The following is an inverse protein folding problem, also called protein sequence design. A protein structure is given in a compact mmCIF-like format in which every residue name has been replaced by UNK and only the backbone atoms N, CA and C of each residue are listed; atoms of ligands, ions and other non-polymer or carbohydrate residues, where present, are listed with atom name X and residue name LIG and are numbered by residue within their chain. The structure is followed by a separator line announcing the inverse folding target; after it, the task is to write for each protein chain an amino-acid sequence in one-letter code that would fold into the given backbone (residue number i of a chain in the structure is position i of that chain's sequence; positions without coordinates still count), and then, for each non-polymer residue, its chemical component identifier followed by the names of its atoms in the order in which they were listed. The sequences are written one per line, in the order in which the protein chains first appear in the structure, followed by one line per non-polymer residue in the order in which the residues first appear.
data_IF_770867682080
#
_entry.id   IF_770867682080
#
_cell.length_a   1.000
_cell.length_b   1.000
_cell.length_c   1.000
_cell.angle_alpha   90.00
_cell.angle_beta   90.00
_cell.angle_gamma   90.00
#
_symmetry.space_group_name_H-M   'P 1'
#
loop_
_entity.id
_entity.type
_entity.pdbx_description
1 polymer ?
#
# COMPACT_ATOMS: atom_id res chain seq x y z
N UNK A 1 24.37 -56.64 55.42
CA UNK A 1 24.07 -55.23 55.60
C UNK A 1 24.64 -54.15 54.96
N UNK A 2 24.18 -54.05 53.47
CA UNK A 2 23.08 -53.41 52.69
C UNK A 2 22.75 -52.14 53.49
N UNK A 3 23.87 -50.96 52.48
CA UNK A 3 23.29 -49.67 52.70
C UNK A 3 22.93 -49.64 51.38
N UNK A 4 21.67 -49.30 51.08
CA UNK A 4 20.72 -48.11 49.98
C UNK A 4 21.28 -47.14 50.21
N UNK A 5 21.99 -47.17 48.60
CA UNK A 5 22.40 -45.90 47.84
C UNK A 5 21.21 -45.37 47.10
N UNK A 6 19.79 -44.72 47.58
CA UNK A 6 19.01 -44.82 46.67
C UNK A 6 19.76 -43.32 45.91
N UNK A 7 19.64 -43.56 44.79
CA UNK A 7 19.84 -43.12 43.69
C UNK A 7 18.76 -42.12 43.03
N UNK A 8 18.50 -41.42 43.64
CA UNK A 8 17.31 -39.97 43.33
C UNK A 8 17.53 -40.34 40.95
N UNK A 9 16.39 -40.68 41.17
CA UNK A 9 16.11 -40.95 39.75
C UNK A 9 15.30 -39.53 39.23
N UNK A 10 16.25 -38.83 39.29
CA UNK A 10 15.95 -37.33 38.04
C UNK A 10 15.26 -37.59 36.81
N UNK A 11 13.92 -38.36 37.31
CA UNK A 11 12.80 -38.20 35.99
C UNK A 11 12.72 -36.30 35.25
N UNK A 12 13.51 -36.20 34.93
CA UNK A 12 13.71 -35.51 33.86
C UNK A 12 12.45 -35.56 32.54
N UNK A 13 11.17 -34.52 33.43
CA UNK A 13 9.68 -34.96 32.52
C UNK A 13 10.37 -34.20 31.03
N UNK A 14 10.44 -34.91 30.17
CA UNK A 14 10.29 -34.45 29.15
C UNK A 14 9.51 -32.75 28.88
N UNK A 15 10.36 -32.22 28.30
CA UNK A 15 9.44 -31.11 27.87
C UNK A 15 9.01 -31.03 26.83
N UNK A 16 7.26 -30.64 27.39
CA UNK A 16 6.04 -31.14 25.55
C UNK A 16 6.92 -30.57 25.15
N UNK A 17 7.45 -30.71 23.68
CA UNK A 17 8.00 -30.41 22.39
C UNK A 17 7.52 -29.26 22.38
N UNK A 18 8.52 -27.86 22.62
CA UNK A 18 8.31 -26.12 22.63
C UNK A 18 7.77 -26.46 21.33
N UNK A 19 6.70 -26.21 21.10
CA UNK A 19 5.85 -25.89 20.30
C UNK A 19 6.55 -25.20 19.35
N UNK A 20 7.10 -25.50 18.63
CA UNK A 20 8.21 -24.67 17.54
C UNK A 20 7.06 -23.56 16.75
N UNK A 21 6.55 -22.87 17.07
CA UNK A 21 5.56 -22.24 16.53
C UNK A 21 6.26 -22.14 15.25
N UNK A 22 5.71 -22.43 13.91
CA UNK A 22 6.08 -22.94 12.45
C UNK A 22 7.47 -21.29 12.42
N UNK A 23 8.17 -20.74 12.40
CA UNK A 23 8.75 -19.30 12.20
C UNK A 23 7.95 -18.90 11.11
N UNK A 24 6.80 -17.99 11.52
CA UNK A 24 5.39 -17.46 10.29
C UNK A 24 6.59 -17.00 9.13
N UNK A 25 7.15 -17.63 8.22
CA UNK A 25 7.81 -16.71 7.59
C UNK A 25 7.01 -15.74 6.44
N UNK A 26 7.67 -14.19 6.94
CA UNK A 26 6.65 -13.23 6.16
C UNK A 26 5.90 -13.56 4.84
N UNK A 27 4.61 -13.37 4.99
CA UNK A 27 3.89 -14.39 3.71
C UNK A 27 4.51 -13.37 2.76
N UNK A 28 4.66 -14.03 1.64
CA UNK A 28 5.41 -13.69 0.38
C UNK A 28 3.86 -12.33 -0.15
N UNK A 29 2.71 -13.51 -0.12
CA UNK A 29 1.75 -12.31 -0.38
C UNK A 29 1.32 -10.74 -0.51
N UNK A 30 1.33 -10.60 1.15
CA UNK A 30 1.11 -9.19 1.71
C UNK A 30 2.44 -8.62 0.76
N UNK A 31 3.34 -9.12 0.57
CA UNK A 31 4.46 -8.19 0.34
C UNK A 31 4.95 -7.77 -1.07
N UNK A 32 3.95 -8.40 -2.10
CA UNK A 32 3.96 -8.39 -3.67
C UNK A 32 3.03 -7.49 -3.85
N UNK A 33 1.66 -7.71 -2.92
CA UNK A 33 0.23 -6.91 -3.44
C UNK A 33 0.86 -5.63 -2.97
N UNK A 34 1.58 -5.12 -2.07
CA UNK A 34 2.60 -3.44 -1.79
C UNK A 34 3.14 -3.43 -2.54
N UNK A 35 4.12 -4.66 -2.84
CA UNK A 35 5.41 -3.42 -4.16
C UNK A 35 4.56 -3.30 -5.49
N UNK A 36 3.50 -4.27 -5.90
CA UNK A 36 2.58 -3.78 -6.75
C UNK A 36 1.71 -2.56 -6.99
N UNK A 37 1.42 -2.34 -5.51
CA UNK A 37 0.22 -1.23 -5.35
C UNK A 37 1.31 0.06 -4.99
N UNK A 38 2.54 0.01 -4.26
CA UNK A 38 3.41 0.87 -4.40
C UNK A 38 3.73 1.48 -5.58
N UNK A 39 4.04 0.75 -6.76
CA UNK A 39 4.93 0.97 -8.52
C UNK A 39 3.65 1.76 -8.83
N UNK A 40 2.27 1.43 -8.81
CA UNK A 40 1.28 1.91 -9.17
C UNK A 40 0.86 3.12 -8.86
N UNK A 41 1.34 3.22 -7.47
CA UNK A 41 0.88 4.73 -7.10
C UNK A 41 1.91 5.27 -7.27
N UNK A 42 3.52 4.97 -7.26
CA UNK A 42 3.96 5.70 -8.51
C UNK A 42 3.78 6.10 -9.48
N UNK A 43 3.52 5.05 -10.45
CA UNK A 43 2.96 5.10 -11.75
C UNK A 43 2.06 6.77 -11.75
N UNK A 44 1.10 6.44 -10.77
CA UNK A 44 -0.47 7.52 -10.72
C UNK A 44 0.73 8.91 -10.87
N UNK A 45 1.78 9.39 -9.98
CA UNK A 45 2.87 10.67 -9.31
C UNK A 45 3.14 11.02 -10.71
N UNK A 46 3.81 9.89 -11.80
CA UNK A 46 4.81 10.38 -12.98
C UNK A 46 3.98 10.64 -14.18
N UNK A 47 2.51 9.96 -14.21
CA UNK A 47 1.67 10.30 -15.45
C UNK A 47 1.08 11.95 -14.72
N UNK A 48 0.81 12.02 -13.40
CA UNK A 48 0.35 13.16 -13.15
C UNK A 48 1.75 14.57 -13.11
N UNK A 49 2.25 14.48 -12.70
CA UNK A 49 3.86 14.82 -13.16
C UNK A 49 4.28 15.64 -14.44
N UNK A 50 4.15 14.39 -15.17
CA UNK A 50 3.88 14.44 -16.66
C UNK A 50 2.60 15.47 -17.36
N UNK A 51 1.66 15.39 -16.99
CA UNK A 51 0.87 16.26 -17.05
C UNK A 51 0.54 17.73 -17.27
N UNK A 52 1.15 17.92 -15.68
CA UNK A 52 1.56 18.76 -14.93
C UNK A 52 1.94 20.19 -15.76
N UNK A 53 2.99 19.30 -16.47
CA UNK A 53 4.15 20.06 -17.03
C UNK A 53 3.81 19.80 -18.76
N UNK A 54 3.50 19.01 -19.01
CA UNK A 54 2.95 18.69 -20.68
C UNK A 54 1.85 19.24 -21.36
N UNK A 55 0.75 19.31 -20.15
CA UNK A 55 -0.79 19.58 -20.79
C UNK A 55 -0.91 20.76 -20.00
N UNK A 56 0.26 21.38 -19.52
CA UNK A 56 0.48 22.71 -18.99
C UNK A 56 -0.92 23.31 -17.93
N UNK A 57 -0.80 22.38 -17.11
CA UNK A 57 -2.04 22.19 -15.93
C UNK A 57 -1.24 22.95 -14.93
N UNK A 58 0.23 22.97 -14.79
CA UNK A 58 0.43 24.09 -14.14
C UNK A 58 0.08 25.64 -14.13
N UNK A 59 -0.14 26.17 -14.76
CA UNK A 59 -0.99 27.50 -14.70
C UNK A 59 -2.51 27.35 -14.40
N UNK A 60 -3.25 26.40 -14.54
CA UNK A 60 -4.70 26.25 -14.19
C UNK A 60 -4.79 26.38 -12.59
N UNK A 61 -5.42 27.53 -12.02
CA UNK A 61 -5.79 27.74 -11.16
C UNK A 61 -6.47 26.26 -10.79
N UNK A 62 -6.38 26.06 -9.06
CA UNK A 62 -6.51 24.64 -8.68
C UNK A 62 -6.35 23.10 -9.40
N UNK A 63 -6.25 23.05 -10.68
CA UNK A 63 -6.15 22.14 -11.41
C UNK A 63 -4.68 22.11 -11.00
N UNK A 64 -3.38 22.98 -11.40
CA UNK A 64 -1.85 23.26 -11.40
C UNK A 64 -1.61 22.17 -9.63
N UNK A 65 -2.39 22.94 -8.36
CA UNK A 65 -2.17 22.83 -7.35
C UNK A 65 -2.48 21.32 -6.87
N UNK A 66 -3.47 20.61 -7.50
CA UNK A 66 -3.72 19.10 -7.67
C UNK A 66 -3.12 18.45 -7.61
N UNK A 67 -2.72 18.23 -8.64
CA UNK A 67 -1.64 17.32 -9.66
C UNK A 67 -0.32 17.74 -9.12
N UNK A 68 0.12 18.96 -8.95
CA UNK A 68 1.37 19.02 -8.00
C UNK A 68 1.19 17.99 -6.42
N UNK A 69 -0.12 18.65 -5.42
CA UNK A 69 -0.06 17.46 -4.73
C UNK A 69 -0.16 16.04 -4.84
N UNK A 70 -1.49 15.68 -5.93
CA UNK A 70 -0.86 14.25 -6.63
C UNK A 70 0.56 13.38 -6.50
N UNK A 71 1.14 14.59 -7.70
CA UNK A 71 2.32 13.87 -7.27
C UNK A 71 3.39 13.44 -6.32
N UNK A 72 3.38 14.79 -5.34
CA UNK A 72 4.20 14.37 -4.30
C UNK A 72 3.81 13.77 -3.33
N UNK A 73 2.12 13.62 -3.04
CA UNK A 73 1.24 12.18 -2.21
C UNK A 73 2.08 11.23 -2.46
N UNK A 74 1.42 10.46 -4.10
CA UNK A 74 1.62 9.82 -4.59
C UNK A 74 3.21 9.20 -4.59
N UNK A 75 4.04 10.08 -4.61
CA UNK A 75 5.73 9.87 -4.33
C UNK A 75 5.73 9.32 -3.02
N UNK A 76 5.80 10.10 -1.98
CA UNK A 76 5.78 10.11 -0.37
C UNK A 76 4.86 8.37 -0.52
N UNK A 77 3.55 8.22 -0.70
CA UNK A 77 3.41 7.20 -0.62
C UNK A 77 3.89 5.64 -0.84
N UNK A 78 4.30 5.85 -2.46
CA UNK A 78 4.66 4.86 -3.08
C UNK A 78 6.39 4.41 -2.55
N UNK A 79 7.11 5.56 -1.80
CA UNK A 79 8.49 5.49 -1.47
C UNK A 79 8.25 4.82 -0.51
N UNK A 80 7.27 5.27 0.19
CA UNK A 80 7.18 4.75 1.89
C UNK A 80 6.28 3.17 1.97
N UNK A 81 5.72 2.95 1.22
CA UNK A 81 5.12 1.44 0.90
C UNK A 81 6.48 0.93 0.55
N UNK A 82 7.54 1.36 -0.48
CA UNK A 82 8.37 0.53 -0.60
C UNK A 82 9.88 0.59 0.53
N UNK A 83 10.00 0.98 1.74
CA UNK A 83 10.72 0.73 2.80
C UNK A 83 10.72 -0.49 3.54
N UNK A 84 11.55 -1.25 3.12
CA UNK A 84 11.63 -2.55 3.92
C UNK A 84 11.64 -1.97 5.33
N UNK A 85 11.15 -3.63 6.08
CA UNK A 85 11.22 -3.85 8.03
C UNK A 85 10.45 -3.28 8.34
N UNK A 86 10.57 -3.92 10.02
CA UNK A 86 10.07 -3.36 10.43
C UNK A 86 9.35 -2.00 11.42
N UNK A 87 10.46 -1.34 11.30
CA UNK A 87 9.94 0.41 11.38
C UNK A 87 9.24 1.00 10.77
N UNK A 88 8.75 0.43 9.58
CA UNK A 88 7.28 0.98 9.32
C UNK A 88 5.72 0.19 8.69
N UNK A 89 6.43 -0.90 9.55
CA UNK A 89 4.94 -2.15 9.31
C UNK A 89 4.13 -1.33 9.82
N UNK A 90 4.16 -0.61 11.14
CA UNK A 90 2.47 0.19 11.82
C UNK A 90 1.85 1.02 10.35
N UNK A 91 3.05 1.32 9.77
CA UNK A 91 2.86 2.90 8.70
C UNK A 91 2.06 2.50 7.56
N UNK A 92 2.72 1.07 7.10
CA UNK A 92 1.93 0.54 5.83
C UNK A 92 0.48 0.17 5.28
N UNK A 93 -0.31 0.22 6.49
CA UNK A 93 -1.70 0.48 6.21
C UNK A 93 -2.46 1.41 6.22
N UNK A 94 -1.70 2.76 6.93
CA UNK A 94 -1.82 4.14 7.04
C UNK A 94 -1.45 4.45 5.23
N UNK A 95 -0.34 4.27 4.66
CA UNK A 95 -0.39 4.45 3.78
C UNK A 95 -0.49 3.76 2.59
N UNK A 96 -1.41 2.30 2.48
CA UNK A 96 -2.23 1.67 1.89
C UNK A 96 -3.11 2.91 1.57
N UNK A 97 -4.01 3.14 2.78
CA UNK A 97 -5.40 3.50 2.70
C UNK A 97 -5.19 4.90 1.75
N UNK A 98 -4.18 5.34 2.20
CA UNK A 98 -3.66 7.14 1.66
C UNK A 98 -3.24 6.62 -0.09
N UNK A 99 -3.44 5.55 -0.40
CA UNK A 99 -2.51 5.70 -1.82
C UNK A 99 -4.34 4.97 -2.60
N UNK A 100 -4.90 4.23 -2.10
CA UNK A 100 -6.12 4.16 -2.33
C UNK A 100 -6.88 5.30 -2.67
N UNK A 101 -6.94 6.56 -1.40
CA UNK A 101 -7.76 7.46 -1.42
C UNK A 101 -7.12 8.36 -2.70
N UNK A 102 -5.69 8.75 -2.62
CA UNK A 102 -4.90 9.39 -3.73
C UNK A 102 -5.67 9.17 -4.83
N UNK A 103 -4.89 7.72 -5.33
CA UNK A 103 -6.02 6.80 -6.29
C UNK A 103 -7.46 6.77 -6.62
N UNK A 104 -8.39 6.70 -5.56
CA UNK A 104 -9.73 6.57 -6.25
C UNK A 104 -9.96 8.28 -6.67
N UNK A 105 -9.85 8.88 -5.28
CA UNK A 105 -9.95 10.37 -5.65
C UNK A 105 -9.84 11.33 -7.11
N UNK A 106 -8.12 10.66 -7.65
CA UNK A 106 -7.67 11.38 -8.57
C UNK A 106 -8.89 10.55 -9.58
N UNK A 107 -8.91 9.20 -9.47
CA UNK A 107 -9.83 8.43 -11.16
C UNK A 107 -11.53 9.18 -10.68
N UNK A 108 -12.27 9.81 -9.39
CA UNK A 108 -13.12 10.26 -9.78
C UNK A 108 -13.24 11.31 -10.44
N UNK A 109 -12.10 12.30 -10.26
CA UNK A 109 -11.89 13.27 -10.69
C UNK A 109 -11.88 13.36 -12.12
N UNK A 110 -11.36 12.88 -12.89
CA UNK A 110 -11.15 12.35 -13.98
C UNK A 110 -12.92 11.97 -14.74
N UNK A 111 -13.46 10.73 -13.81
CA UNK A 111 -15.03 10.41 -14.91
C UNK A 111 -15.87 11.84 -14.35
N UNK A 112 -15.92 12.52 -13.43
CA UNK A 112 -16.34 13.17 -13.23
C UNK A 112 -16.38 14.22 -14.51
N UNK A 113 -15.20 15.02 -14.35
CA UNK A 113 -14.76 15.86 -15.72
C UNK A 113 -15.09 15.51 -17.00
N UNK A 114 -15.17 14.55 -17.30
CA UNK A 114 -15.62 13.81 -18.83
C UNK A 114 -16.39 14.30 -19.03
N UNK A 115 -17.85 13.96 -18.23
CA UNK A 115 -19.08 14.16 -18.40
C UNK A 115 -19.73 15.72 -17.73
N UNK A 116 -18.80 16.18 -16.85
CA UNK A 116 -19.04 18.31 -16.66
C UNK A 116 -17.80 18.34 -16.02
N UNK A 117 -17.95 20.46 -16.40
CA UNK A 117 -17.01 20.82 -16.19
C UNK A 117 -16.51 20.53 -14.37
N UNK A 118 -15.12 20.23 -14.57
CA UNK A 118 -14.55 20.04 -12.77
C UNK A 118 -13.90 21.44 -12.93
N UNK A 119 -14.14 22.30 -12.02
CA UNK A 119 -12.87 23.40 -11.69
C UNK A 119 -12.92 24.52 -12.71
N UNK A 120 -14.25 24.24 -13.42
CA UNK A 120 -14.03 24.83 -14.88
C UNK A 120 -13.57 23.95 -15.75
N UNK A 121 -12.77 22.87 -15.93
CA UNK A 121 -11.78 22.33 -17.26
C UNK A 121 -13.61 20.92 -17.04
N UNK A 122 -13.80 20.94 -18.58
CA UNK A 122 -14.15 19.65 -19.08
C UNK A 122 -13.05 18.41 -20.14
N UNK A 123 -12.87 17.71 -19.22
CA UNK A 123 -11.94 16.68 -19.97
C UNK A 123 -12.65 15.98 -21.09
N UNK A 124 -12.03 15.81 -22.35
CA UNK A 124 -12.34 15.03 -23.48
C UNK A 124 -10.94 14.27 -24.38
N UNK A 125 -12.00 13.33 -24.54
CA UNK A 125 -11.14 12.00 -25.00
C UNK A 125 -10.12 11.47 -24.02
N UNK A 126 -9.56 9.97 -24.70
CA UNK A 126 -8.48 9.51 -23.86
C UNK A 126 -6.98 9.39 -24.50
N UNK A 127 -6.25 10.24 -24.48
CA UNK A 127 -5.08 10.05 -24.44
C UNK A 127 -4.49 9.22 -23.98
N UNK A 128 -3.39 8.62 -24.57
CA UNK A 128 -2.31 7.62 -23.77
C UNK A 128 -1.98 8.14 -22.41
N UNK A 129 -1.95 8.95 -22.03
CA UNK A 129 -1.54 9.27 -20.67
C UNK A 129 -2.78 9.35 -19.64
N UNK A 130 -3.54 9.27 -20.01
CA UNK A 130 -5.50 9.10 -19.09
C UNK A 130 -5.62 8.19 -18.97
N UNK A 131 -5.05 7.11 -19.88
CA UNK A 131 -5.31 5.22 -20.05
C UNK A 131 -4.05 4.92 -19.19
N UNK A 132 -3.13 5.27 -19.32
CA UNK A 132 -2.06 5.31 -17.94
C UNK A 132 -2.61 5.18 -16.58
N UNK A 133 -3.00 6.67 -17.11
CA UNK A 133 -3.52 7.39 -15.35
C UNK A 133 -4.72 5.95 -14.75
N UNK A 134 -5.52 5.83 -15.52
CA UNK A 134 -6.79 5.32 -15.24
C UNK A 134 -6.13 3.77 -14.80
N UNK A 135 -5.56 2.65 -15.83
CA UNK A 135 -4.90 1.55 -15.25
C UNK A 135 -4.11 1.76 -14.62
N UNK A 136 -2.70 2.15 -13.87
CA UNK A 136 -1.91 2.63 -12.50
C UNK A 136 -3.22 2.79 -11.28
N UNK A 137 -3.90 3.72 -11.38
CA UNK A 137 -5.09 4.34 -10.70
C UNK A 137 -5.65 2.73 -9.86
N UNK A 138 -6.34 1.93 -10.91
CA UNK A 138 -7.16 0.86 -10.71
C UNK A 138 -6.21 -0.12 -10.31
N UNK A 139 -5.18 -0.41 -10.73
CA UNK A 139 -3.88 -1.63 -10.31
C UNK A 139 -3.74 -1.14 -8.98
N UNK A 140 -3.61 0.28 -8.47
CA UNK A 140 -3.34 0.73 -6.60
C UNK A 140 -4.72 0.16 -5.78
N UNK A 141 -5.44 0.77 -6.88
CA UNK A 141 -6.82 0.60 -5.53
C UNK A 141 -6.98 -1.15 -5.27
N UNK A 142 -6.98 -1.99 -6.68
CA UNK A 142 -7.33 -3.19 -6.17
C UNK A 142 -5.93 -4.01 -5.38
N UNK A 143 -4.55 -3.48 -5.75
CA UNK A 143 -3.62 -4.05 -5.25
C UNK A 143 -3.49 -3.65 -3.86
N UNK A 144 -3.77 -2.76 -3.34
CA UNK A 144 -3.38 -2.04 -2.06
C UNK A 144 -4.76 -2.66 -0.86
N UNK A 145 -6.07 -2.83 -1.59
CA UNK A 145 -7.03 -3.25 -0.75
C UNK A 145 -6.97 -4.56 -0.52
N UNK A 146 -6.46 -5.34 -1.99
CA UNK A 146 -6.32 -6.73 -1.62
C UNK A 146 -5.15 -6.91 -0.46
N UNK A 147 -4.14 -6.26 -0.44
CA UNK A 147 -2.58 -5.87 0.98
C UNK A 147 -3.94 -5.82 2.07
N UNK A 148 -4.60 -5.16 1.97
CA UNK A 148 -5.42 -5.11 3.53
C UNK A 148 -5.63 -5.69 3.98
N UNK A 149 -6.64 -6.10 3.21
CA UNK A 149 -7.29 -7.38 3.58
C UNK A 149 -6.56 -8.64 3.77
N UNK A 150 -5.22 -8.99 3.58
CA UNK A 150 -4.41 -10.24 3.51
C UNK A 150 -3.81 -9.96 4.65
N UNK A 151 -3.98 -8.93 5.73
CA UNK A 151 -3.60 -8.37 7.21
C UNK A 151 -4.88 -9.17 7.84
N UNK A 152 -5.96 -8.94 7.69
CA UNK A 152 -6.88 -9.17 8.76
C UNK A 152 -7.16 -8.13 9.70
N UNK A 153 -8.52 -7.65 10.53
CA UNK A 153 -8.31 -6.74 11.20
C UNK A 153 -7.25 -6.95 12.43
N UNK A 154 -6.47 -6.05 13.02
CA UNK A 154 -5.76 -6.37 14.25
C UNK A 154 -6.78 -6.67 15.13
N UNK A 155 -6.37 -7.96 15.75
CA UNK A 155 -7.11 -8.39 17.03
C UNK A 155 -6.59 -8.03 18.38
N UNK A 156 -7.89 -8.41 18.93
CA UNK A 156 -7.44 -7.35 20.03
C UNK A 156 -6.74 -7.92 21.16
N UNK A 157 -5.33 -7.17 21.55
CA UNK A 157 -4.71 -7.99 22.28
C UNK A 157 -5.24 -7.64 24.15
N UNK A 158 -5.25 -8.96 24.12
CA UNK A 158 -5.64 -9.79 25.32
C UNK A 158 -3.98 -10.03 26.51
#
# INVERSE_FOLDING_TARGET
MSQLRERSSSTTRPLPDEAVLPEQRPGRTPAILRTLGAIAVLVVGAVHLEQYFAEHFRVVPIIGPLFALNFAGATLIGLGLLVPGSRMRLLHPLLALGGIGLAATSFVFLFISEHQPLFGIQDYGYRVEIVIALVAEAVAVVALAAYLATRGPAGPSG
#
